data_IF_439889856006
#
_entry.id   IF_439889856006
#
_cell.length_a   1.000
_cell.length_b   1.000
_cell.length_c   1.000
_cell.angle_alpha   90.00
_cell.angle_beta   90.00
_cell.angle_gamma   90.00
#
_symmetry.space_group_name_H-M   'P 1'
#
loop_
_entity.id
_entity.type
_entity.pdbx_description
1 polymer ?
#
# COMPACT_ATOMS: atom_id res chain seq x y z
N UNK A 1 17.74 4.57 -18.06
CA UNK A 1 16.35 4.09 -18.21
C UNK A 1 15.68 5.07 -16.99
N UNK A 2 14.25 5.60 -17.73
CA UNK A 2 13.56 5.99 -16.82
C UNK A 2 13.03 5.24 -15.60
N UNK A 3 13.28 5.28 -14.05
CA UNK A 3 13.07 4.96 -13.36
C UNK A 3 11.15 4.55 -13.32
N UNK A 4 10.89 3.75 -13.41
CA UNK A 4 9.76 3.37 -13.25
C UNK A 4 8.64 4.20 -11.98
N UNK A 5 7.82 5.01 -11.92
CA UNK A 5 7.10 5.30 -10.81
C UNK A 5 6.63 4.12 -9.53
N UNK A 6 6.81 3.11 -9.51
CA UNK A 6 6.26 1.59 -8.58
C UNK A 6 8.04 1.41 -8.24
N UNK A 7 8.85 1.26 -9.48
CA UNK A 7 10.49 1.47 -8.45
C UNK A 7 10.78 2.43 -7.70
N UNK A 8 10.42 3.66 -8.01
CA UNK A 8 10.48 4.92 -6.88
C UNK A 8 9.99 4.56 -5.64
N UNK A 9 8.62 4.24 -5.73
CA UNK A 9 7.71 3.76 -4.59
C UNK A 9 8.39 2.61 -3.56
N UNK A 10 8.88 1.80 -4.54
CA UNK A 10 9.17 0.52 -3.88
C UNK A 10 11.05 1.02 -2.58
N UNK A 11 11.28 1.47 -3.40
CA UNK A 11 12.87 2.37 -3.24
C UNK A 11 12.49 2.89 -2.19
N UNK A 12 11.79 3.63 -1.85
CA UNK A 12 10.83 4.73 -1.09
C UNK A 12 10.96 3.92 0.42
N UNK A 13 9.89 2.85 -0.09
CA UNK A 13 9.32 2.07 1.03
C UNK A 13 10.48 1.30 2.11
N UNK A 14 11.34 0.63 0.88
CA UNK A 14 12.62 -0.02 1.44
C UNK A 14 13.34 1.17 2.46
N UNK A 15 14.12 2.03 1.82
CA UNK A 15 14.30 3.40 3.02
C UNK A 15 13.55 3.34 4.29
N UNK A 16 12.58 3.57 4.05
CA UNK A 16 11.83 3.81 5.45
C UNK A 16 11.29 2.67 6.68
N UNK A 17 11.58 1.57 5.95
CA UNK A 17 11.69 -0.09 6.88
C UNK A 17 12.24 0.14 8.18
N UNK A 18 13.46 0.48 8.58
CA UNK A 18 13.87 0.74 9.58
C UNK A 18 13.70 2.03 10.09
N UNK A 19 13.05 3.01 9.72
CA UNK A 19 12.81 4.44 10.26
C UNK A 19 11.80 4.64 11.81
N UNK A 20 11.85 5.58 12.25
CA UNK A 20 10.90 5.51 13.10
C UNK A 20 9.59 5.53 13.51
N UNK A 21 9.12 4.21 14.10
CA UNK A 21 7.47 4.06 13.86
C UNK A 21 6.43 5.19 13.73
N UNK A 22 7.22 5.91 15.25
CA UNK A 22 6.01 7.65 15.69
C UNK A 22 6.47 8.78 13.97
N UNK A 23 7.23 8.67 12.79
CA UNK A 23 7.13 9.17 11.95
C UNK A 23 6.71 9.09 10.81
N UNK A 24 6.76 7.30 10.81
CA UNK A 24 6.55 6.95 9.30
C UNK A 24 5.08 5.40 9.17
N UNK A 25 4.74 6.01 8.19
CA UNK A 25 3.59 4.86 8.19
C UNK A 25 4.35 3.59 8.11
N UNK A 26 4.77 3.78 6.89
CA UNK A 26 6.06 2.29 6.42
C UNK A 26 6.50 1.65 7.57
N UNK A 27 7.17 2.73 8.06
CA UNK A 27 7.65 2.05 9.88
C UNK A 27 6.83 1.35 10.36
N UNK A 28 5.92 2.04 10.87
CA UNK A 28 4.50 1.77 11.54
C UNK A 28 3.97 0.60 10.90
N UNK A 29 4.01 0.24 9.94
CA UNK A 29 3.47 -0.98 9.54
C UNK A 29 4.38 -2.68 9.68
N UNK A 30 5.30 -2.47 9.57
CA UNK A 30 6.46 -3.39 9.82
C UNK A 30 7.21 -3.14 11.08
N UNK A 31 6.62 -2.32 12.16
CA UNK A 31 6.49 -2.33 13.54
C UNK A 31 5.71 -3.16 13.83
N UNK A 32 4.54 -3.20 13.21
CA UNK A 32 3.58 -4.34 13.61
C UNK A 32 3.64 -5.56 13.29
N UNK A 33 4.21 -5.93 11.90
CA UNK A 33 4.32 -7.37 11.83
C UNK A 33 3.61 -7.59 10.86
N UNK A 34 3.62 -8.67 10.08
CA UNK A 34 3.12 -8.95 9.19
C UNK A 34 1.17 -9.63 9.21
N UNK A 35 1.15 -9.68 10.35
CA UNK A 35 -0.67 -9.79 10.05
C UNK A 35 -1.15 -8.61 10.11
N UNK A 36 -0.19 -7.44 10.28
CA UNK A 36 -0.74 -5.85 10.12
C UNK A 36 -0.74 -5.83 8.84
N UNK A 37 0.56 -5.78 8.22
CA UNK A 37 0.18 -5.84 6.75
C UNK A 37 -0.50 -6.38 5.81
N UNK A 38 -0.95 -7.96 6.07
CA UNK A 38 -1.53 -8.72 5.76
C UNK A 38 -3.17 -8.09 5.14
N UNK A 39 -3.46 -7.75 6.97
CA UNK A 39 -5.24 -7.34 7.18
C UNK A 39 -5.16 -5.74 5.91
N UNK A 40 -4.11 -4.83 5.92
CA UNK A 40 -4.77 -4.29 4.91
C UNK A 40 -4.49 -4.32 3.06
N UNK A 41 -3.65 -5.46 2.58
CA UNK A 41 -3.79 -6.06 1.77
C UNK A 41 -5.19 -6.42 1.56
N UNK A 42 -5.65 -7.36 2.50
CA UNK A 42 -7.25 -7.74 2.51
C UNK A 42 -8.07 -6.63 2.37
N UNK A 43 -8.19 -5.65 3.06
CA UNK A 43 -8.56 -4.61 3.05
C UNK A 43 -9.13 -3.99 1.77
N UNK A 44 -8.09 -3.57 1.38
CA UNK A 44 -7.83 -3.12 -0.31
C UNK A 44 -8.13 -3.52 -1.10
N UNK A 45 -8.20 -5.06 -0.96
CA UNK A 45 -8.52 -5.79 -2.57
C UNK A 45 -9.86 -6.15 -2.09
N UNK A 46 -10.61 -5.93 -0.81
CA UNK A 46 -12.21 -6.11 -0.08
C UNK A 46 -12.76 -5.03 -1.30
N UNK A 47 -12.30 -3.51 -0.96
CA UNK A 47 -12.82 -2.29 -1.15
C UNK A 47 -12.70 -2.21 -2.69
N UNK A 48 -11.41 -2.73 -3.46
CA UNK A 48 -11.35 -2.37 -4.97
C UNK A 48 -12.76 -3.24 -5.26
N UNK A 49 -12.51 -4.22 -4.81
CA UNK A 49 -13.51 -5.32 -5.47
C UNK A 49 -15.30 -4.83 -5.21
N UNK A 50 -15.53 -4.06 -3.82
CA UNK A 50 -16.89 -3.42 -4.05
C UNK A 50 -16.43 -2.02 -4.43
N UNK A 51 -15.63 -1.07 -4.93
CA UNK A 51 -15.69 -0.28 -5.63
C UNK A 51 -16.22 -0.41 -7.56
N UNK A 52 -15.59 -1.63 -7.67
CA UNK A 52 -15.99 -2.33 -9.06
C UNK A 52 -17.39 -2.37 -9.53
N UNK A 53 -17.83 -2.97 -8.40
CA UNK A 53 -19.24 -3.56 -8.05
C UNK A 53 -20.59 -2.61 -8.10
N UNK A 54 -19.78 -0.84 -7.46
CA UNK A 54 -20.80 -0.05 -7.33
C UNK A 54 -20.35 0.72 -8.51
N UNK A 55 -19.69 0.39 -9.35
CA UNK A 55 -19.10 1.13 -10.64
C UNK A 55 -18.56 2.94 -10.66
N UNK A 56 -18.18 3.03 -9.31
CA UNK A 56 -17.44 3.67 -9.30
C UNK A 56 -15.92 3.51 -9.76
N UNK A 57 -15.74 4.20 -10.73
CA UNK A 57 -14.08 4.27 -11.55
C UNK A 57 -12.96 5.32 -10.64
N UNK A 58 -13.47 6.12 -9.81
CA UNK A 58 -12.74 6.77 -9.28
C UNK A 58 -12.02 6.09 -8.03
N UNK A 59 -13.08 5.68 -7.30
CA UNK A 59 -12.83 5.20 -6.15
C UNK A 59 -12.05 3.41 -6.63
N UNK A 60 -12.21 3.15 -7.55
CA UNK A 60 -11.52 1.66 -8.32
C UNK A 60 -9.83 2.35 -8.21
N UNK A 61 -9.69 3.33 -8.83
CA UNK A 61 -8.53 3.58 -8.82
C UNK A 61 -7.42 3.92 -7.61
N UNK A 62 -8.33 4.54 -6.67
CA UNK A 62 -7.68 5.07 -5.53
C UNK A 62 -7.30 3.48 -4.50
N UNK A 63 -8.45 2.59 -4.84
CA UNK A 63 -8.48 1.11 -3.84
C UNK A 63 -7.29 0.16 -4.61
N UNK A 64 -7.15 0.26 -5.92
CA UNK A 64 -6.27 -0.49 -6.65
C UNK A 64 -4.87 0.14 -5.95
N UNK A 65 -4.68 1.99 -6.39
CA UNK A 65 -3.34 2.61 -5.82
C UNK A 65 -2.83 1.70 -4.14
N UNK A 66 -4.40 1.85 -3.50
CA UNK A 66 -3.37 1.55 -2.03
C UNK A 66 -3.10 -0.05 -1.89
N UNK A 67 -3.98 -0.72 -2.78
CA UNK A 67 -3.71 -2.06 -2.77
C UNK A 67 -2.46 -2.42 -3.30
N UNK A 68 -2.05 -2.12 -4.42
CA UNK A 68 -0.26 -1.97 -5.13
C UNK A 68 0.31 -1.50 -3.66
N UNK A 69 0.15 -0.46 -3.28
CA UNK A 69 0.93 0.14 -2.45
C UNK A 69 1.32 -0.65 -0.73
N UNK A 70 -0.03 -1.25 -0.76
CA UNK A 70 0.32 -2.37 0.26
C UNK A 70 1.35 -3.96 -0.04
N UNK A 71 0.98 -4.11 -1.39
CA UNK A 71 1.15 -5.23 -1.45
C UNK A 71 2.89 -4.80 -1.92
N UNK A 72 3.29 -3.61 -1.88
CA UNK A 72 5.52 -3.52 -2.08
C UNK A 72 5.65 -3.24 -0.69
N UNK A 73 5.10 -3.22 0.25
CA UNK A 73 5.37 -3.04 1.98
C UNK A 73 5.33 -4.48 2.24
#
# INVERSE_FOLDING_TARGET
MSDDILSRVGAVIESRKGADPSTSYVAKLFDKGLDAILKKVGEEATETVMAAKDGDAQKVVYEVADLWFHSMV
#
